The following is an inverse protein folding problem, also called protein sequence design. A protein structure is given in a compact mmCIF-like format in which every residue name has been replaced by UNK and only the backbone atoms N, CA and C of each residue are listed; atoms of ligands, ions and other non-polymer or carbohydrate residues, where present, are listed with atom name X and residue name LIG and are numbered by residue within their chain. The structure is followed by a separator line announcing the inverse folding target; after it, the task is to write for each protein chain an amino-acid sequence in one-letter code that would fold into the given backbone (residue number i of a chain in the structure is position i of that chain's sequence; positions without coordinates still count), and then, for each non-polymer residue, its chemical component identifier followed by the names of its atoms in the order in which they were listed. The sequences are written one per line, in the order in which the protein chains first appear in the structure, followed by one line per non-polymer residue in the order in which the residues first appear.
data_IF_240981609349
#
_entry.id   IF_240981609349
#
_cell.length_a   1.000
_cell.length_b   1.000
_cell.length_c   1.000
_cell.angle_alpha   90.00
_cell.angle_beta   90.00
_cell.angle_gamma   90.00
#
_symmetry.space_group_name_H-M   'P 1'
#
loop_
_entity.id
_entity.type
_entity.pdbx_description
1 polymer ?
#
# COMPACT_ATOMS: atom_id res chain seq x y z
N UNK A 1 10.50 7.27 -20.47
CA UNK A 1 9.66 8.06 -18.90
C UNK A 1 10.51 7.25 -17.48
N UNK A 2 11.07 8.18 -17.15
CA UNK A 2 11.65 8.04 -15.54
C UNK A 2 10.74 7.72 -14.54
N UNK A 3 11.12 5.96 -14.49
CA UNK A 3 10.43 5.88 -13.06
C UNK A 3 10.31 6.72 -11.98
N UNK A 4 9.41 8.23 -11.51
CA UNK A 4 9.65 8.46 -10.27
C UNK A 4 9.01 8.03 -9.15
N UNK A 5 9.87 6.93 -8.18
CA UNK A 5 9.31 6.44 -7.47
C UNK A 5 8.23 7.25 -6.11
N UNK A 6 9.04 8.58 -6.37
CA UNK A 6 7.97 9.62 -5.29
C UNK A 6 6.78 10.13 -5.78
N UNK A 7 6.62 9.78 -7.14
CA UNK A 7 5.36 9.84 -7.80
C UNK A 7 4.26 8.92 -6.83
N UNK A 8 4.84 7.34 -7.01
CA UNK A 8 4.35 6.38 -6.67
C UNK A 8 4.02 6.53 -4.84
N UNK A 9 5.22 6.76 -4.24
CA UNK A 9 4.70 7.40 -2.81
C UNK A 9 3.88 8.24 -2.39
N UNK A 10 3.82 9.56 -3.19
CA UNK A 10 2.60 10.55 -3.18
C UNK A 10 1.30 9.65 -3.23
N UNK A 11 1.17 9.06 -4.81
CA UNK A 11 0.01 8.42 -5.07
C UNK A 11 -0.55 7.86 -3.52
N UNK A 12 0.29 6.86 -2.91
CA UNK A 12 -0.08 5.89 -2.28
C UNK A 12 -0.64 6.71 -0.66
N UNK A 13 0.39 7.44 -0.37
CA UNK A 13 0.20 8.25 0.56
C UNK A 13 -1.48 8.82 0.76
N UNK A 14 -1.40 9.61 -0.42
CA UNK A 14 -3.05 10.02 -1.06
C UNK A 14 -3.99 9.54 -0.70
N UNK A 15 -3.66 8.31 -1.39
CA UNK A 15 -5.19 7.10 -1.36
C UNK A 15 -5.08 6.62 0.13
N UNK A 16 -4.05 6.51 0.95
CA UNK A 16 -4.06 5.81 1.73
C UNK A 16 -4.81 7.03 2.66
N UNK A 17 -4.38 8.23 3.04
CA UNK A 17 -5.14 9.09 3.78
C UNK A 17 -6.81 9.85 3.65
N UNK A 18 -7.10 9.10 2.01
CA UNK A 18 -8.34 9.53 1.53
C UNK A 18 -9.59 8.17 2.71
N UNK A 19 -8.71 6.89 1.89
CA UNK A 19 -9.52 6.21 2.78
C UNK A 19 -9.71 5.74 4.22
N UNK A 20 -8.48 6.56 4.71
CA UNK A 20 -8.28 6.79 6.33
C UNK A 20 -9.43 8.25 6.54
N UNK A 21 -9.82 9.25 5.84
CA UNK A 21 -11.00 9.81 6.45
C UNK A 21 -12.24 9.52 6.26
N UNK A 22 -12.54 8.22 5.33
CA UNK A 22 -13.69 7.42 4.90
C UNK A 22 -13.84 6.60 6.19
N UNK A 23 -12.91 5.74 6.48
CA UNK A 23 -12.93 5.08 8.15
C UNK A 23 -13.42 5.83 9.23
N UNK A 24 -12.43 7.14 8.96
CA UNK A 24 -12.74 7.70 10.46
C UNK A 24 -14.23 8.23 10.81
N UNK A 25 -14.89 8.47 9.49
CA UNK A 25 -16.06 8.94 9.43
C UNK A 25 -16.74 7.79 9.92
N UNK A 26 -16.52 6.82 9.26
CA UNK A 26 -17.60 5.79 9.32
C UNK A 26 -17.91 5.14 10.49
N UNK A 27 -16.76 5.48 11.02
CA UNK A 27 -16.34 4.29 12.73
C UNK A 27 -17.03 5.56 13.73
N UNK A 28 -16.36 7.05 13.58
CA UNK A 28 -17.30 8.09 14.04
C UNK A 28 -19.10 7.94 14.17
N UNK A 29 -19.46 7.62 13.10
CA UNK A 29 -20.66 7.57 13.22
C UNK A 29 -21.34 6.11 13.86
N UNK A 30 -20.57 5.44 13.56
CA UNK A 30 -21.17 3.85 14.32
C UNK A 30 -20.70 4.10 15.67
N UNK A 31 -19.40 4.32 16.46
CA UNK A 31 -19.50 4.62 17.99
C UNK A 31 -20.31 5.84 18.30
N UNK A 32 -20.62 6.62 17.96
CA UNK A 32 -21.62 8.14 17.81
C UNK A 32 -23.01 7.25 18.42
N UNK A 33 -23.85 6.42 17.14
CA UNK A 33 -24.77 5.95 17.58
C UNK A 33 -24.52 5.21 18.81
N UNK A 34 -23.80 4.57 18.78
CA UNK A 34 -23.82 3.50 20.06
C UNK A 34 -23.84 4.66 21.51
N UNK A 35 -23.01 5.15 21.31
CA UNK A 35 -23.00 6.03 22.39
C UNK A 35 -24.31 6.79 22.65
N UNK A 36 -25.08 7.23 21.61
CA UNK A 36 -26.38 7.88 21.84
C UNK A 36 -27.47 7.23 22.22
N UNK A 37 -27.56 6.12 21.98
CA UNK A 37 -28.19 4.35 22.70
C UNK A 37 -27.78 4.61 23.95
N UNK A 38 -27.02 5.13 24.93
CA UNK A 38 -26.39 4.58 26.07
C UNK A 38 -25.39 3.33 26.20
N UNK A 39 -25.03 2.65 25.26
CA UNK A 39 -24.54 1.40 25.08
C UNK A 39 -23.38 2.00 25.81
N UNK A 40 -22.38 2.87 25.31
CA UNK A 40 -20.89 3.57 26.17
C UNK A 40 -21.35 4.79 26.47
N UNK A 41 -20.54 5.52 27.85
CA UNK A 41 -20.07 6.39 28.33
C UNK A 41 -19.52 7.87 27.25
N UNK A 42 -20.49 8.61 27.77
CA UNK A 42 -19.83 9.87 26.59
C UNK A 42 -18.33 9.62 26.29
N UNK A 43 -18.04 9.49 27.61
CA UNK A 43 -16.27 10.18 27.66
C UNK A 43 -15.22 9.63 27.16
N UNK A 44 -16.13 8.28 26.94
CA UNK A 44 -15.45 6.88 25.93
C UNK A 44 -15.36 7.43 24.35
N UNK A 45 -16.67 7.46 24.38
CA UNK A 45 -16.84 8.07 23.18
C UNK A 45 -15.81 9.52 22.54
N UNK A 46 -15.53 10.31 23.53
CA UNK A 46 -15.12 11.76 23.39
C UNK A 46 -13.36 10.74 22.85
N UNK A 47 -12.95 10.15 23.87
CA UNK A 47 -11.60 9.79 23.87
C UNK A 47 -11.55 8.82 22.34
N UNK A 48 -12.85 8.21 21.87
CA UNK A 48 -12.55 7.34 20.91
C UNK A 48 -12.35 8.30 19.79
N UNK A 49 -12.90 9.85 19.74
CA UNK A 49 -12.99 10.66 18.54
C UNK A 49 -11.36 11.06 18.69
N UNK A 50 -10.69 11.35 19.62
CA UNK A 50 -9.52 11.70 19.65
C UNK A 50 -9.05 11.12 19.23
N UNK A 51 -8.69 9.79 19.80
CA UNK A 51 -7.95 8.47 18.94
C UNK A 51 -8.04 8.61 17.71
N UNK A 52 -8.78 8.36 16.95
CA UNK A 52 -9.34 8.45 15.90
C UNK A 52 -8.75 9.11 14.82
N UNK A 53 -9.11 10.56 15.10
CA UNK A 53 -8.89 11.83 14.08
C UNK A 53 -7.85 11.92 14.60
N UNK A 54 -6.77 11.67 15.27
CA UNK A 54 -5.43 12.46 15.39
C UNK A 54 -4.30 11.64 14.61
N UNK A 55 -4.62 10.19 13.82
CA UNK A 55 -2.94 10.37 12.93
C UNK A 55 -3.57 10.33 11.84
N UNK A 56 -5.01 11.27 11.62
CA UNK A 56 -5.48 11.84 9.86
C UNK A 56 -4.86 13.86 10.04
N UNK A 57 -4.74 14.15 11.46
CA UNK A 57 -4.27 15.01 11.77
C UNK A 57 -2.57 15.15 11.68
N UNK A 58 -2.30 14.22 12.58
CA UNK A 58 -1.23 14.23 12.33
C UNK A 58 -0.06 14.00 11.33
N UNK A 59 -0.84 12.76 10.25
CA UNK A 59 0.03 12.72 9.14
C UNK A 59 -0.26 13.49 8.17
N UNK A 60 -1.43 14.56 8.54
CA UNK A 60 -1.53 15.94 7.54
C UNK A 60 -0.51 16.91 7.91
N UNK A 61 -0.02 17.03 9.36
CA UNK A 61 0.83 17.62 9.12
C UNK A 61 2.39 17.43 9.05
N UNK A 62 2.34 15.91 8.97
CA UNK A 62 3.96 15.32 8.62
C UNK A 62 3.73 15.36 6.90
N UNK A 63 2.71 15.60 6.26
CA UNK A 63 2.90 15.39 4.53
C UNK A 63 3.11 16.36 4.17
N UNK A 64 2.71 18.15 4.95
CA UNK A 64 2.84 19.22 5.01
C UNK A 64 4.68 19.63 5.27
N UNK A 65 4.82 19.04 6.04
CA UNK A 65 6.63 19.30 6.51
C UNK A 65 6.98 18.67 5.95
N UNK A 66 6.94 17.34 6.05
CA UNK A 66 7.96 16.55 5.01
C UNK A 66 7.61 15.85 3.53
N UNK A 67 7.13 16.71 2.92
CA UNK A 67 6.51 16.51 1.92
C UNK A 67 5.64 15.49 1.33
N UNK A 68 4.94 15.50 0.32
CA UNK A 68 4.07 14.33 0.04
C UNK A 68 4.13 13.12 -0.46
N UNK A 69 5.42 12.53 -1.08
CA UNK A 69 6.38 11.71 -1.00
C UNK A 69 7.13 10.77 0.36
N UNK A 70 7.04 11.64 1.61
CA UNK A 70 7.39 10.86 2.61
C UNK A 70 7.01 9.50 2.96
N UNK A 71 8.51 8.77 3.53
CA UNK A 71 7.76 7.42 3.96
C UNK A 71 7.15 7.20 5.32
N UNK A 72 7.65 8.59 6.03
CA UNK A 72 6.95 9.08 7.19
C UNK A 72 5.60 8.71 7.38
N UNK A 73 4.92 8.85 6.79
CA UNK A 73 3.75 9.18 6.99
C UNK A 73 3.12 7.21 6.90
N UNK A 74 3.28 6.66 6.65
CA UNK A 74 2.86 4.86 6.89
C UNK A 74 3.27 4.49 8.24
N UNK A 75 4.25 5.28 8.25
CA UNK A 75 4.76 4.91 10.30
C UNK A 75 3.34 5.81 11.07
N UNK A 76 3.65 6.89 11.00
CA UNK A 76 2.27 7.64 11.59
C UNK A 76 1.39 6.84 11.67
N UNK A 77 0.77 7.07 10.55
CA UNK A 77 -0.85 6.14 10.19
C UNK A 77 -0.36 4.74 11.35
N UNK A 78 0.31 3.84 10.77
CA UNK A 78 0.19 2.71 11.70
C UNK A 78 0.27 3.02 13.12
N UNK A 79 1.38 3.96 13.92
CA UNK A 79 1.78 3.74 14.87
C UNK A 79 0.07 4.33 15.87
N UNK A 80 -0.47 5.86 14.89
CA UNK A 80 -1.59 6.27 15.51
C UNK A 80 -3.03 5.76 15.69
N UNK A 81 -2.93 4.34 14.65
CA UNK A 81 -4.07 3.31 14.08
C UNK A 81 -4.08 1.90 15.62
N UNK A 82 -2.63 1.97 16.05
CA UNK A 82 -2.16 0.86 16.57
C UNK A 82 -3.04 1.56 18.42
N UNK A 83 -2.66 2.41 18.58
CA UNK A 83 -2.66 3.51 19.49
C UNK A 83 -4.31 3.49 19.90
N UNK A 84 -5.21 3.63 18.94
CA UNK A 84 -6.82 3.70 18.54
C UNK A 84 -6.93 2.51 18.77
N UNK A 85 -6.88 1.56 18.07
CA UNK A 85 -7.24 -0.16 17.92
C UNK A 85 -7.08 -0.80 19.43
N UNK A 86 -5.76 -0.46 19.97
CA UNK A 86 -5.82 -0.97 21.38
C UNK A 86 -6.62 -0.13 22.08
N UNK A 87 -6.90 0.92 22.24
CA UNK A 87 -8.11 1.62 22.60
C UNK A 87 -9.39 0.95 22.54
N UNK A 88 -9.82 0.27 21.91
CA UNK A 88 -11.19 -0.22 21.36
C UNK A 88 -10.80 -1.42 21.78
N UNK A 89 -10.19 -2.29 21.51
CA UNK A 89 -10.11 -3.99 22.15
C UNK A 89 -9.80 -3.60 23.07
N UNK A 90 -9.66 -2.85 24.66
CA UNK A 90 -9.85 -2.72 25.83
C UNK A 90 -10.81 -2.06 25.97
N UNK A 91 -11.76 -1.35 25.33
CA UNK A 91 -13.18 -0.81 25.98
C UNK A 91 -14.45 -1.26 25.02
N UNK A 92 -14.24 -2.11 24.23
CA UNK A 92 -15.82 -2.52 23.33
C UNK A 92 -15.31 -3.80 24.35
N UNK A 93 -17.46 -4.67 24.35
CA UNK A 93 -17.81 -5.61 24.56
C UNK A 93 -17.37 -6.49 23.77
N UNK A 94 -17.80 -5.80 22.47
CA UNK A 94 -18.28 -6.61 21.18
C UNK A 94 -16.84 -7.28 20.63
N UNK A 95 -17.08 -8.81 20.31
CA UNK A 95 -16.21 -9.62 20.04
C UNK A 95 -15.57 -9.68 19.05
N UNK A 96 -16.22 -8.89 18.09
CA UNK A 96 -15.93 -8.56 16.44
C UNK A 96 -15.00 -7.31 16.55
N UNK A 97 -14.68 -6.64 17.21
CA UNK A 97 -13.44 -5.00 17.35
C UNK A 97 -12.72 -5.23 16.74
N UNK A 98 -11.85 -6.75 16.91
CA UNK A 98 -11.11 -7.07 16.14
C UNK A 98 -10.41 -7.15 14.76
N UNK A 99 -11.98 -7.07 13.73
CA UNK A 99 -12.30 -6.79 12.42
C UNK A 99 -11.55 -4.96 12.54
N UNK A 100 -11.74 -4.53 12.41
CA UNK A 100 -11.45 -3.21 12.66
C UNK A 100 -10.26 -2.63 12.05
N UNK A 101 -8.87 -3.91 12.49
CA UNK A 101 -7.44 -3.53 12.14
C UNK A 101 -7.81 -3.87 10.29
N UNK A 102 -8.68 -4.89 9.76
CA UNK A 102 -8.72 -5.43 8.73
C UNK A 102 -8.67 -4.40 7.42
N UNK A 103 -9.36 -3.41 7.08
CA UNK A 103 -9.31 -2.44 6.49
C UNK A 103 -8.31 -1.71 6.39
N UNK A 104 -7.33 -0.91 7.19
CA UNK A 104 -6.25 -0.55 7.46
C UNK A 104 -4.75 -1.58 7.14
N UNK A 105 -4.82 -3.02 7.08
CA UNK A 105 -3.97 -3.51 6.96
C UNK A 105 -4.31 -4.10 5.54
N UNK A 106 -5.25 -4.39 4.61
CA UNK A 106 -5.43 -4.32 3.68
C UNK A 106 -5.14 -2.76 2.69
N UNK A 107 -5.50 -1.62 3.31
CA UNK A 107 -5.13 -0.30 2.54
C UNK A 107 -3.13 -0.34 2.89
N UNK A 108 -2.73 -0.82 3.52
CA UNK A 108 -1.33 -1.28 3.66
C UNK A 108 -0.57 -1.49 2.84
N UNK A 109 -1.27 -2.63 2.09
CA UNK A 109 -0.82 -3.55 0.43
C UNK A 109 0.08 -2.15 -0.51
N UNK A 110 -1.07 -1.23 -0.68
CA UNK A 110 -0.82 -0.65 -1.48
C UNK A 110 0.69 0.18 -1.29
N UNK A 111 1.49 0.30 -0.31
CA UNK A 111 3.07 0.43 -0.04
C UNK A 111 4.23 -0.94 -0.42
N UNK A 112 3.47 -1.93 -0.95
CA UNK A 112 4.21 -2.59 -1.62
C UNK A 112 5.71 -3.16 -0.73
N UNK A 113 5.53 -3.14 0.50
CA UNK A 113 6.53 -2.90 1.37
C UNK A 113 6.47 -4.44 2.54
N UNK A 114 6.99 -5.22 1.92
CA UNK A 114 6.96 -6.65 2.68
C UNK A 114 7.73 -6.59 3.64
N UNK A 115 8.47 -6.05 4.55
CA UNK A 115 9.37 -5.96 5.78
C UNK A 115 8.49 -4.57 6.51
N UNK A 116 8.20 -4.23 6.04
CA UNK A 116 6.68 -2.83 7.28
C UNK A 116 5.68 -3.58 7.09
N UNK A 117 5.03 -4.72 6.33
CA UNK A 117 3.91 -5.68 6.63
C UNK A 117 4.43 -6.53 7.76
N UNK A 118 5.34 -7.53 7.81
CA UNK A 118 5.89 -8.19 8.83
C UNK A 118 5.87 -7.33 9.80
N UNK A 119 6.54 -6.37 10.26
CA UNK A 119 6.50 -5.53 11.24
C UNK A 119 5.12 -5.06 11.76
N UNK A 120 4.23 -4.72 10.49
CA UNK A 120 3.29 -4.36 11.32
C UNK A 120 2.12 -5.67 11.67
N UNK A 121 2.38 -7.03 11.02
CA UNK A 121 1.71 -8.11 11.74
C UNK A 121 2.24 -8.25 12.76
N UNK A 122 3.44 -7.95 13.41
CA UNK A 122 4.20 -8.57 14.95
C UNK A 122 3.35 -7.73 15.62
N UNK A 123 3.70 -6.27 15.75
CA UNK A 123 3.16 -5.37 16.07
C UNK A 123 1.65 -5.60 17.04
N UNK A 124 0.72 -5.72 15.81
CA UNK A 124 -0.66 -5.97 15.89
C UNK A 124 -1.00 -7.40 16.35
N UNK A 125 -0.19 -8.47 16.38
CA UNK A 125 -0.11 -9.64 16.82
C UNK A 125 0.07 -9.52 18.70
N UNK A 126 0.92 -8.22 19.13
CA UNK A 126 1.38 -8.12 20.59
C UNK A 126 0.30 -7.26 21.00
N UNK A 127 -0.33 -6.33 20.36
CA UNK A 127 -1.81 -5.70 20.73
C UNK A 127 -2.64 -6.32 21.03
N UNK A 128 -2.69 -7.44 19.92
CA UNK A 128 -4.45 -8.38 20.38
C UNK A 128 -4.08 -9.19 21.62
N UNK A 129 -2.63 -9.86 22.03
CA UNK A 129 -2.24 -10.54 22.63
C UNK A 129 -2.42 -10.04 24.16
N UNK A 130 -1.60 -8.54 24.14
CA UNK A 130 -1.97 -7.51 25.09
C UNK A 130 -3.22 -7.05 25.73
N UNK A 131 -4.03 -6.58 23.99
CA UNK A 131 -5.66 -6.62 24.65
C UNK A 131 -6.70 -8.11 25.45
N UNK A 132 -6.33 -9.03 24.89
CA UNK A 132 -7.26 -10.49 25.35
C UNK A 132 -6.23 -10.82 26.96
N UNK A 133 -4.91 -10.51 26.99
CA UNK A 133 -4.68 -10.60 28.59
C UNK A 133 -4.97 -9.40 30.05
N UNK A 134 -5.27 -7.85 28.92
CA UNK A 134 -5.93 -7.12 29.64
C UNK A 134 -7.44 -7.29 29.95
N UNK A 135 -8.14 -8.33 29.08
CA UNK A 135 -9.50 -8.05 29.21
C UNK A 135 -9.82 -9.32 30.01
N UNK A 136 -9.04 -10.47 29.77
CA UNK A 136 -9.29 -11.36 31.11
C UNK A 136 -8.90 -11.28 32.36
N UNK A 137 -8.18 -10.00 32.92
CA UNK A 137 -7.67 -9.51 34.25
C UNK A 137 -8.80 -8.89 34.60
N UNK A 138 -9.59 -8.40 33.69
CA UNK A 138 -10.85 -7.29 33.80
C UNK A 138 -12.24 -8.42 34.06
N UNK A 139 -11.80 -9.17 33.70
CA UNK A 139 -12.96 -10.75 34.23
C UNK A 139 -13.97 -10.93 33.06
N UNK A 140 -13.58 -10.46 31.58
CA UNK A 140 -13.81 -11.72 30.68
C UNK A 140 -13.35 -12.54 30.17
N UNK A 141 -13.31 -13.70 31.15
CA UNK A 141 -12.34 -15.04 31.23
C UNK A 141 -13.10 -15.91 30.88
N UNK A 142 -14.33 -16.36 29.90
CA UNK A 142 -15.41 -17.30 30.02
C UNK A 142 -14.88 -18.09 29.17
N UNK A 143 -15.33 -19.40 29.45
CA UNK A 143 -14.56 -20.06 28.13
C UNK A 143 -15.42 -19.65 26.55
N UNK A 144 -16.30 -18.98 26.46
CA UNK A 144 -16.36 -18.13 25.02
C UNK A 144 -15.53 -17.19 24.93
N UNK A 145 -15.09 -16.38 25.80
CA UNK A 145 -14.13 -15.40 25.74
C UNK A 145 -13.09 -16.18 24.96
N UNK A 146 -12.29 -17.13 25.66
CA UNK A 146 -11.15 -17.57 25.85
C UNK A 146 -11.32 -17.93 24.26
N UNK A 147 -12.22 -18.63 23.22
CA UNK A 147 -12.56 -19.25 22.17
C UNK A 147 -12.61 -17.84 21.28
N UNK A 148 -12.79 -16.64 21.71
CA UNK A 148 -12.91 -15.85 20.84
C UNK A 148 -11.61 -14.87 20.88
N UNK A 149 -10.77 -15.24 21.66
CA UNK A 149 -9.20 -14.73 21.91
C UNK A 149 -8.69 -15.65 21.03
N UNK A 150 -8.62 -16.81 20.86
CA UNK A 150 -7.52 -17.44 20.22
C UNK A 150 -8.64 -17.35 18.63
N UNK A 151 -9.48 -17.25 18.55
CA UNK A 151 -9.77 -16.80 16.81
C UNK A 151 -9.34 -15.62 16.59
N UNK A 152 -9.47 -14.26 17.21
CA UNK A 152 -8.70 -13.15 16.58
C UNK A 152 -7.13 -13.64 16.87
N UNK A 153 -7.17 -13.87 17.45
CA UNK A 153 -5.31 -14.44 17.02
C UNK A 153 -5.45 -15.19 16.06
N UNK A 154 -5.92 -16.31 15.99
CA UNK A 154 -5.31 -17.05 14.29
C UNK A 154 -5.84 -15.82 13.17
N UNK A 155 -6.85 -15.69 13.31
CA UNK A 155 -7.66 -14.40 12.39
C UNK A 155 -6.35 -13.75 11.55
N UNK A 156 -5.44 -12.96 12.55
CA UNK A 156 -5.09 -11.70 12.82
C UNK A 156 -4.00 -12.31 11.74
N UNK A 157 -3.14 -13.58 12.65
CA UNK A 157 -1.93 -14.09 12.14
C UNK A 157 -2.08 -14.71 10.57
N UNK A 158 -3.46 -15.21 10.06
CA UNK A 158 -3.47 -15.82 8.77
C UNK A 158 -3.20 -14.24 7.97
N UNK A 159 -4.04 -13.84 8.11
CA UNK A 159 -4.78 -11.91 7.65
C UNK A 159 -3.43 -11.58 7.18
N UNK A 160 -2.32 -11.44 7.84
CA UNK A 160 -0.71 -10.81 7.96
C UNK A 160 -0.02 -11.88 6.58
N UNK A 161 -0.02 -13.27 7.39
CA UNK A 161 0.43 -14.53 6.70
C UNK A 161 0.12 -14.06 4.72
N UNK A 162 -1.10 -13.94 4.73
CA UNK A 162 -2.00 -13.47 3.40
C UNK A 162 -1.29 -11.89 2.97
N UNK A 163 -1.64 -11.17 3.23
CA UNK A 163 -0.61 -9.79 2.53
C UNK A 163 0.74 -9.62 2.73
N UNK A 164 1.45 -10.58 3.47
CA UNK A 164 2.96 -10.60 3.14
C UNK A 164 3.07 -11.52 1.80
N UNK A 165 2.73 -12.60 1.89
CA UNK A 165 2.20 -13.26 0.24
C UNK A 165 1.78 -12.67 -0.98
N UNK A 166 0.98 -12.17 -0.49
CA UNK A 166 0.37 -10.81 -1.75
C UNK A 166 1.25 -9.96 -2.06
N UNK A 167 1.69 -9.03 -1.64
CA UNK A 167 3.03 -8.30 -1.33
C UNK A 167 4.21 -8.86 -2.32
N UNK A 168 4.77 -10.01 -2.25
CA UNK A 168 5.92 -10.79 -2.43
C UNK A 168 5.28 -11.27 -4.16
N UNK A 169 4.30 -11.89 -4.29
CA UNK A 169 3.42 -12.13 -5.32
C UNK A 169 3.75 -10.99 -6.52
N UNK A 170 2.83 -9.73 -5.47
CA UNK A 170 2.60 -8.21 -6.53
C UNK A 170 4.64 -7.92 -7.05
N UNK A 171 5.19 -7.88 -6.20
CA UNK A 171 6.54 -7.32 -6.28
C UNK A 171 7.52 -8.47 -7.23
N UNK A 172 7.43 -9.23 -7.88
CA UNK A 172 7.57 -10.32 -8.61
C UNK A 172 6.75 -10.40 -9.53
N UNK A 173 5.58 -9.88 -9.85
CA UNK A 173 4.74 -9.87 -10.94
C UNK A 173 5.28 -8.79 -11.63
N UNK A 174 5.72 -7.41 -11.08
CA UNK A 174 6.46 -6.08 -11.70
C UNK A 174 7.03 -6.45 -11.64
N UNK A 175 8.27 -7.18 -11.10
CA UNK A 175 9.60 -7.40 -11.65
C UNK A 175 9.80 -8.18 -13.02
N UNK A 176 8.84 -9.14 -13.20
CA UNK A 176 8.92 -9.97 -14.65
C UNK A 176 8.37 -9.56 -15.18
N UNK A 177 7.40 -7.97 -15.11
CA UNK A 177 6.61 -7.68 -16.46
C UNK A 177 7.81 -6.41 -16.30
N UNK A 178 8.85 -5.90 -15.57
CA UNK A 178 9.51 -5.08 -16.03
C UNK A 178 10.87 -5.51 -17.16
N UNK A 179 10.98 -6.34 -16.83
CA UNK A 179 12.60 -7.23 -17.42
C UNK A 179 12.10 -8.03 -18.94
N UNK A 180 10.80 -8.16 -18.61
CA UNK A 180 9.86 -8.48 -20.24
C UNK A 180 9.76 -6.64 -21.02
N UNK A 181 9.65 -5.85 -20.55
CA UNK A 181 9.63 -4.62 -21.43
C UNK A 181 10.83 -4.07 -21.82
N UNK A 182 11.83 -4.56 -20.72
CA UNK A 182 13.32 -4.22 -20.71
C UNK A 182 13.92 -5.18 -22.21
N UNK A 183 13.36 -6.32 -22.21
CA UNK A 183 13.65 -6.65 -23.28
C UNK A 183 13.48 -6.69 -24.64
N UNK A 184 11.78 -6.76 -24.42
CA UNK A 184 10.99 -5.54 -26.15
C UNK A 184 11.72 -4.71 -26.14
N UNK A 185 11.86 -3.65 -25.21
CA UNK A 185 12.81 -2.13 -25.83
C UNK A 185 14.26 -2.32 -26.45
N UNK A 186 15.11 -3.74 -25.67
CA UNK A 186 16.51 -3.97 -26.18
C UNK A 186 16.39 -4.77 -27.85
N UNK A 187 15.03 -5.18 -27.85
CA UNK A 187 14.88 -5.86 -29.84
C UNK A 187 14.56 -4.97 -30.74
N UNK A 188 13.81 -3.84 -29.88
CA UNK A 188 13.42 -2.35 -30.68
C UNK A 188 14.59 -1.81 -31.06
N UNK A 189 15.18 -1.57 -30.29
CA UNK A 189 16.49 -0.36 -30.62
C UNK A 189 17.31 -1.43 -31.53
N UNK A 190 18.05 -3.09 -31.35
CA UNK A 190 18.78 -3.69 -32.25
C UNK A 190 17.77 -3.64 -33.73
N UNK A 191 16.72 -3.72 -33.78
CA UNK A 191 15.59 -3.54 -34.96
C UNK A 191 16.20 -2.31 -35.71
N UNK A 192 15.68 -1.55 -34.99
CA UNK A 192 16.23 0.33 -35.75
C UNK A 192 17.52 0.25 -35.81
N UNK A 193 18.37 -0.33 -35.12
CA UNK A 193 20.02 0.09 -35.81
C UNK A 193 20.29 -1.14 -36.96
N UNK A 194 19.70 -2.17 -37.31
CA UNK A 194 19.39 -2.82 -38.44
C UNK A 194 18.55 -2.17 -39.55
N UNK A 195 17.47 -1.59 -39.62
CA UNK A 195 16.83 -1.08 -40.40
C UNK A 195 17.90 0.05 -40.93
N UNK A 196 18.54 1.00 -40.00
CA UNK A 196 19.45 2.30 -39.84
C UNK A 196 20.83 1.98 -40.86
N UNK A 197 21.27 0.55 -41.05
CA UNK A 197 22.09 -0.19 -41.84
C UNK A 197 21.69 -0.42 -43.41
N UNK A 198 20.69 -0.89 -42.95
CA UNK A 198 19.92 -1.46 -44.08
C UNK A 198 19.48 0.13 -45.40
N UNK A 199 19.38 0.72 -44.39
CA UNK A 199 19.31 2.49 -45.28
C UNK A 199 19.76 2.87 -45.71
N UNK A 200 21.38 3.01 -45.04
CA UNK A 200 22.47 3.29 -45.65
C UNK A 200 22.84 2.31 -46.58
N UNK A 201 22.80 0.96 -46.78
CA UNK A 201 23.67 0.23 -47.49
C UNK A 201 22.74 0.70 -49.34
N UNK A 202 21.15 0.87 -48.88
CA UNK A 202 20.23 1.01 -50.24
C UNK A 202 20.78 2.60 -50.78
N UNK A 203 21.19 4.00 -49.39
CA UNK A 203 21.43 4.96 -49.93
C UNK A 203 22.76 4.78 -50.84
N UNK A 204 24.13 4.10 -50.63
CA UNK A 204 24.99 4.03 -51.17
C UNK A 204 24.74 3.36 -52.35
N UNK A 205 23.91 2.16 -52.72
CA UNK A 205 23.53 1.69 -53.88
C UNK A 205 22.81 2.59 -54.78
N UNK A 206 22.22 3.67 -54.36
CA UNK A 206 21.04 4.22 -55.14
C UNK A 206 22.51 5.55 -56.01
N UNK A 207 23.57 5.69 -54.82
CA UNK A 207 24.56 6.58 -55.30
C UNK A 207 25.36 5.95 -56.64
N UNK A 208 25.61 4.78 -56.06
CA UNK A 208 26.45 3.88 -57.47
C UNK A 208 25.85 4.19 -58.90
N UNK A 209 24.50 3.57 -58.50
CA UNK A 209 23.41 3.65 -59.64
C UNK A 209 23.15 5.09 -60.54
N UNK A 210 23.47 5.83 -59.49
CA UNK A 210 23.04 7.69 -60.46
C UNK A 210 24.92 7.76 -60.82
N UNK A 211 25.49 7.25 -60.42
CA UNK A 211 26.83 7.41 -61.23
C UNK A 211 27.01 6.61 -62.50
N UNK A 212 26.64 4.88 -62.80
CA UNK A 212 26.60 4.77 -63.82
C UNK A 212 25.42 5.05 -64.91
N UNK A 213 24.51 5.51 -64.28
CA UNK A 213 23.52 6.52 -65.02
C UNK A 213 23.88 7.43 -65.76
N UNK A 214 24.56 8.54 -65.10
CA UNK A 214 25.23 9.19 -65.48
C UNK A 214 26.69 9.20 -66.59
N UNK A 215 27.54 8.17 -66.31
CA UNK A 215 28.48 7.81 -67.49
C UNK A 215 27.86 6.96 -68.28
N UNK A 216 26.73 6.19 -68.53
CA UNK A 216 26.14 5.61 -69.91
C UNK A 216 25.33 6.88 -70.31
N UNK A 217 25.36 8.34 -69.96
CA UNK A 217 24.40 9.47 -70.77
C UNK A 217 25.70 9.87 -71.48
N UNK A 218 26.83 10.34 -70.66
CA UNK A 218 28.25 10.66 -71.50
C UNK A 218 28.58 10.07 -72.45
N UNK A 219 28.59 8.46 -72.42
CA UNK A 219 29.25 7.44 -73.59
C UNK A 219 28.65 7.22 -74.69
N UNK A 220 27.16 7.83 -74.48
CA UNK A 220 25.61 7.70 -75.93
C UNK A 220 25.87 9.21 -76.42
N UNK A 221 26.39 10.35 -76.27
CA UNK A 221 26.95 11.45 -77.17
C UNK A 221 28.69 11.30 -77.60
#
# INVERSE_FOLDING_TARGET
MNYDENVFKEKANRKARRIWLIFALLLSANYGSDAASGAYPASNYIVFLILCWLPFLSGGILLRVKGRATDKYRYDLVIGYGIFYTFVLCTTESSIAFTYILPVTSLLVIYKNKNFMIKCGIANTIIIIGAAVFRYMSGFNSAANMKDYQLQLSCIILCYICYVMAIKHLNESDGAMTDSIKADLNRVVTTVEKVKTASNTVMDGITVVSELASENKHGAE
#
